data_IF_237862293071
#
_entry.id   IF_237862293071
#
_cell.length_a   1.000
_cell.length_b   1.000
_cell.length_c   1.000
_cell.angle_alpha   90.00
_cell.angle_beta   90.00
_cell.angle_gamma   90.00
#
_symmetry.space_group_name_H-M   'P 1'
#
loop_
_entity.id
_entity.type
_entity.pdbx_description
1 polymer ?
#
# COMPACT_ATOMS: atom_id res chain seq x y z
N UNK A 1 -12.58 -11.34 0.93
CA UNK A 1 -11.93 -9.66 -0.05
C UNK A 1 -12.68 -8.53 0.33
N UNK A 2 -13.93 -7.92 0.69
CA UNK A 2 -14.15 -7.14 0.85
C UNK A 2 -13.98 -6.44 1.73
N UNK A 3 -13.82 -6.87 3.40
CA UNK A 3 -13.07 -6.72 4.23
C UNK A 3 -11.45 -6.70 5.17
N UNK A 4 -10.49 -7.26 3.83
CA UNK A 4 -9.26 -7.46 4.55
C UNK A 4 -8.54 -5.94 4.06
N UNK A 5 -7.22 -5.70 5.14
CA UNK A 5 -7.12 -4.75 4.73
C UNK A 5 -5.18 -4.91 5.12
N UNK A 6 -4.77 -4.30 4.18
CA UNK A 6 -3.52 -4.65 4.40
C UNK A 6 -2.35 -3.37 4.40
N UNK A 7 -1.68 -3.07 5.48
CA UNK A 7 -0.14 -1.84 5.39
C UNK A 7 0.82 -2.17 5.14
N UNK A 8 1.14 -2.05 4.43
CA UNK A 8 2.78 -1.93 3.61
C UNK A 8 3.64 -0.37 3.46
N UNK A 9 5.09 -0.71 3.15
CA UNK A 9 5.70 0.22 3.12
C UNK A 9 6.65 0.29 1.73
N UNK A 10 6.75 -1.32 1.29
CA UNK A 10 8.27 -1.46 0.46
C UNK A 10 7.89 -1.90 -0.47
N UNK A 11 8.48 -2.17 -1.65
CA UNK A 11 8.06 -2.82 -2.83
C UNK A 11 7.93 -4.48 -2.85
N UNK A 12 8.66 -5.12 -1.48
CA UNK A 12 8.00 -6.57 -1.08
C UNK A 12 6.70 -7.10 -0.81
N UNK A 13 6.09 -5.71 -0.06
CA UNK A 13 4.40 -6.13 -0.01
C UNK A 13 3.75 -5.66 -0.84
N UNK A 14 4.33 -5.50 -2.37
CA UNK A 14 2.85 -5.35 -3.41
C UNK A 14 2.30 -6.48 -3.67
N UNK A 15 2.76 -7.69 -3.53
CA UNK A 15 1.95 -9.29 -4.18
C UNK A 15 0.73 -8.81 -3.22
N UNK A 16 0.91 -9.13 -1.81
CA UNK A 16 0.10 -8.86 -0.64
C UNK A 16 -0.84 -7.46 -0.81
N UNK A 17 -0.51 -6.54 -1.14
CA UNK A 17 -1.19 -5.21 -1.03
C UNK A 17 -2.43 -5.31 -1.99
N UNK A 18 -1.54 -5.91 -3.35
CA UNK A 18 -2.36 -6.26 -4.53
C UNK A 18 -3.69 -7.17 -4.60
N UNK A 19 -3.76 -8.58 -3.40
CA UNK A 19 -4.52 -9.42 -2.93
C UNK A 19 -5.45 -9.23 -1.67
N UNK A 20 -5.07 -8.18 -1.33
CA UNK A 20 -6.92 -7.29 -0.51
C UNK A 20 -7.16 -6.28 -1.05
N UNK A 21 -8.90 -6.36 -0.46
CA UNK A 21 -9.87 -5.03 -0.66
C UNK A 21 -9.49 -3.87 -0.14
N UNK A 22 -8.80 -3.95 0.93
CA UNK A 22 -8.02 -2.14 1.49
C UNK A 22 -6.79 -2.56 1.36
N UNK A 23 -5.95 -2.03 0.38
CA UNK A 23 -4.61 -1.73 0.76
C UNK A 23 -4.12 -0.11 0.82
N UNK A 24 -3.13 -0.12 1.56
CA UNK A 24 -2.81 1.15 2.64
C UNK A 24 -1.38 0.85 2.38
N UNK A 25 -0.62 1.82 2.02
CA UNK A 25 0.64 2.27 1.79
C UNK A 25 1.35 3.29 2.96
N UNK A 26 2.09 2.58 3.79
CA UNK A 26 2.32 3.64 4.89
C UNK A 26 3.71 4.27 4.85
N UNK A 27 4.73 5.09 5.01
CA UNK A 27 5.62 5.91 5.26
C UNK A 27 6.46 5.43 3.83
N UNK A 28 5.86 5.50 2.59
CA UNK A 28 6.74 4.97 1.61
C UNK A 28 7.80 4.88 1.37
N UNK A 29 8.83 3.67 1.09
CA UNK A 29 9.90 3.61 0.77
C UNK A 29 10.03 3.24 -0.56
N UNK A 30 11.45 3.60 -0.90
CA UNK A 30 11.68 2.87 -2.46
C UNK A 30 10.73 3.17 -3.73
N UNK A 31 10.08 4.19 -3.66
CA UNK A 31 9.19 4.63 -4.95
C UNK A 31 7.84 4.24 -4.77
N UNK A 32 7.31 3.54 -3.75
CA UNK A 32 6.16 3.17 -3.17
C UNK A 32 5.27 4.28 -3.53
N UNK A 33 5.37 5.64 -3.14
CA UNK A 33 5.08 6.45 -3.21
C UNK A 33 3.91 6.95 -4.94
N UNK A 34 4.87 6.33 -6.15
CA UNK A 34 4.97 6.51 -7.23
C UNK A 34 3.55 5.48 -7.53
N UNK A 35 3.87 4.15 -6.93
CA UNK A 35 3.14 2.60 -6.69
C UNK A 35 1.76 3.29 -6.38
N UNK A 36 1.27 3.20 -5.47
CA UNK A 36 0.52 3.63 -4.57
C UNK A 36 -0.53 4.99 -5.25
N UNK A 37 0.15 6.01 -5.45
CA UNK A 37 -0.76 7.19 -6.85
C UNK A 37 -1.25 6.39 -7.94
N UNK A 38 -0.06 5.77 -8.77
CA UNK A 38 -0.82 5.12 -9.61
C UNK A 38 -2.16 4.40 -9.72
N UNK A 39 -2.57 3.23 -8.71
CA UNK A 39 -3.18 2.60 -8.16
C UNK A 39 -4.48 3.02 -7.40
N UNK A 40 -4.17 4.72 -6.80
CA UNK A 40 -5.14 4.92 -6.30
C UNK A 40 -5.33 4.21 -4.85
N UNK A 41 -3.90 3.77 -4.26
CA UNK A 41 -4.12 3.33 -2.94
C UNK A 41 -3.99 4.45 -1.79
N UNK A 42 -4.45 4.56 -0.69
CA UNK A 42 -4.17 5.69 0.25
C UNK A 42 -2.60 5.55 0.74
N UNK A 43 -1.60 6.76 0.75
CA UNK A 43 -0.68 6.81 1.29
C UNK A 43 -0.91 7.92 2.98
N UNK A 44 -0.33 6.89 4.13
CA UNK A 44 -0.66 7.01 5.19
C UNK A 44 0.95 7.77 5.99
N UNK A 45 1.20 8.62 6.80
CA UNK A 45 2.38 8.95 7.18
C UNK A 45 2.21 9.00 8.86
N UNK A 46 2.99 8.55 9.85
CA UNK A 46 3.07 8.05 11.22
C UNK A 46 3.99 8.20 11.44
N UNK A 47 4.44 8.88 12.69
CA UNK A 47 5.29 9.72 13.49
C UNK A 47 5.38 8.65 14.51
#
# INVERSE_FOLDING_TARGET
LGASFMYGDSPGDLPALEAVGHPRVVNPIRGMTRIARRRGWPILYWS
#
